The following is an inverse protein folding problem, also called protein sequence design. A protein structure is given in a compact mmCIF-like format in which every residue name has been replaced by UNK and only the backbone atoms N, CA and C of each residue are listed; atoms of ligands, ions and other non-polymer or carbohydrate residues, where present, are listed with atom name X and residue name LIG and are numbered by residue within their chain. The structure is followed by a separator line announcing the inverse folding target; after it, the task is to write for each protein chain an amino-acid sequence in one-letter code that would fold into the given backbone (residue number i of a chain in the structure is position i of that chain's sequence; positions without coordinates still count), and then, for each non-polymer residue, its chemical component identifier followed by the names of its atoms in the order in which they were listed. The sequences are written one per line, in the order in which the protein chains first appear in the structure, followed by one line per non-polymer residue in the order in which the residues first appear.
data_IF_841177860423
#
_entry.id   IF_841177860423
#
_cell.length_a   1.000
_cell.length_b   1.000
_cell.length_c   1.000
_cell.angle_alpha   90.00
_cell.angle_beta   90.00
_cell.angle_gamma   90.00
#
_symmetry.space_group_name_H-M   'P 1'
#
loop_
_entity.id
_entity.type
_entity.pdbx_description
1 polymer ?
#
# COMPACT_ATOMS: atom_id res chain seq x y z
N UNK A 1 -10.85 -7.42 27.55
CA UNK A 1 -10.19 -7.25 25.98
C UNK A 1 -11.54 -6.91 24.96
N UNK A 2 -11.87 -5.62 25.10
CA UNK A 2 -13.32 -5.40 23.78
C UNK A 2 -12.42 -5.23 22.33
N UNK A 3 -13.21 -5.76 21.16
CA UNK A 3 -13.10 -5.44 19.79
C UNK A 3 -13.90 -4.72 19.23
N UNK A 4 -13.80 -3.52 18.76
CA UNK A 4 -14.72 -2.28 18.25
C UNK A 4 -14.41 -2.71 16.59
N UNK A 5 -15.66 -2.65 15.55
CA UNK A 5 -15.43 -2.15 14.61
C UNK A 5 -15.07 -0.81 14.47
N UNK A 6 -13.97 -0.53 13.35
CA UNK A 6 -13.87 0.98 12.43
C UNK A 6 -14.48 1.50 12.11
N UNK A 7 -14.90 2.84 11.70
CA UNK A 7 -15.41 3.27 10.81
C UNK A 7 -14.62 3.74 9.43
N UNK A 8 -14.48 4.00 8.01
CA UNK A 8 -13.83 4.11 6.91
C UNK A 8 -13.02 5.46 7.32
N UNK A 9 -13.41 6.78 8.12
CA UNK A 9 -13.04 7.16 8.45
C UNK A 9 -12.05 7.60 9.55
N UNK A 10 -12.40 6.02 10.81
CA UNK A 10 -11.18 5.97 11.48
C UNK A 10 -9.95 5.18 10.97
N UNK A 11 -10.04 4.12 9.90
CA UNK A 11 -9.24 3.22 9.10
C UNK A 11 -8.44 4.23 8.76
N UNK A 12 -9.24 5.48 7.78
CA UNK A 12 -8.22 6.68 6.99
C UNK A 12 -7.14 7.13 7.89
N UNK A 13 -7.58 7.53 9.04
CA UNK A 13 -6.79 7.72 10.26
C UNK A 13 -5.11 7.33 10.30
N UNK A 14 -5.23 5.42 10.49
CA UNK A 14 -4.87 5.16 10.83
C UNK A 14 -3.62 4.67 9.65
N UNK A 15 -4.20 5.15 8.36
CA UNK A 15 -3.48 4.57 7.21
C UNK A 15 -2.91 6.12 6.66
N UNK A 16 -2.48 7.41 7.09
CA UNK A 16 -2.06 8.75 7.45
C UNK A 16 -0.96 8.51 8.52
N UNK A 17 -1.11 7.58 9.13
CA UNK A 17 0.04 7.53 10.69
C UNK A 17 0.84 6.12 10.20
N UNK A 18 0.21 5.07 9.66
CA UNK A 18 0.86 3.68 9.84
C UNK A 18 1.07 3.67 7.75
N UNK A 19 2.72 3.50 7.58
CA UNK A 19 2.60 3.27 6.43
C UNK A 19 3.37 2.42 5.81
N UNK A 20 3.56 1.42 6.37
CA UNK A 20 3.95 0.18 6.31
C UNK A 20 2.94 -1.21 6.22
N UNK A 21 2.98 -2.36 5.42
CA UNK A 21 2.08 -2.71 5.39
C UNK A 21 2.07 -4.03 4.39
N UNK A 22 1.41 -5.01 4.16
CA UNK A 22 1.35 -6.47 3.54
C UNK A 22 0.47 -6.47 2.82
N UNK A 23 0.96 -6.78 1.12
CA UNK A 23 0.30 -6.70 0.10
C UNK A 23 0.42 -8.47 0.53
N UNK A 24 -0.80 -8.56 0.23
CA UNK A 24 -1.41 -10.09 -0.93
C UNK A 24 -2.05 -10.10 -2.16
N UNK A 25 -1.50 -10.68 -2.75
CA UNK A 25 -2.25 -10.72 -4.22
C UNK A 25 -2.02 -12.49 -4.60
N UNK A 26 -2.32 -12.78 -5.61
CA UNK A 26 -2.66 -14.17 -6.38
C UNK A 26 -2.33 -14.36 -7.76
N UNK A 27 -1.65 -15.62 -7.98
CA UNK A 27 -1.49 -15.96 -9.34
C UNK A 27 -2.07 -17.31 -9.60
N UNK A 28 -2.99 -17.65 -10.56
CA UNK A 28 -2.97 -19.38 -10.53
C UNK A 28 -3.26 -20.14 -9.60
N UNK A 29 -4.73 -19.02 -8.21
CA UNK A 29 -5.02 -20.22 -7.49
C UNK A 29 -3.62 -19.87 -5.85
N UNK A 30 -2.21 -19.43 -6.27
CA UNK A 30 -1.42 -19.25 -5.65
C UNK A 30 -1.20 -18.06 -4.50
N UNK A 31 -1.82 -18.32 -3.32
CA UNK A 31 -1.53 -16.83 -2.31
C UNK A 31 0.12 -16.29 -2.76
N UNK A 32 0.15 -15.17 -2.25
CA UNK A 32 1.81 -14.52 -2.40
C UNK A 32 1.33 -13.20 -1.41
N UNK A 33 2.26 -13.05 -0.09
CA UNK A 33 2.26 -12.18 1.13
C UNK A 33 3.70 -11.47 1.18
N UNK A 34 3.89 -10.23 0.69
CA UNK A 34 5.19 -9.62 0.71
C UNK A 34 5.17 -7.92 1.61
N UNK A 35 5.65 -7.54 2.40
CA UNK A 35 5.84 -6.50 3.31
C UNK A 35 5.91 -5.10 2.18
N UNK A 36 5.04 -4.28 2.25
CA UNK A 36 5.33 -2.64 1.35
C UNK A 36 5.22 -1.43 2.15
N UNK A 37 5.76 -0.55 1.88
CA UNK A 37 5.99 0.63 1.92
C UNK A 37 4.55 1.76 1.29
N UNK A 38 3.81 2.69 1.66
CA UNK A 38 2.47 3.10 0.74
C UNK A 38 2.68 4.47 1.29
N UNK A 39 2.18 5.38 0.72
CA UNK A 39 1.44 6.72 0.94
C UNK A 39 0.12 6.76 0.61
N UNK A 40 -0.80 6.81 1.63
CA UNK A 40 -2.37 7.01 1.53
C UNK A 40 -2.15 8.39 1.44
N UNK A 41 -3.52 8.40 -0.09
CA UNK A 41 -4.17 9.48 -0.77
C UNK A 41 -5.71 9.30 -0.29
N UNK A 42 -6.34 10.11 0.45
CA UNK A 42 -7.73 10.24 1.18
C UNK A 42 -8.00 10.73 0.13
N UNK A 43 -8.01 11.76 -0.67
CA UNK A 43 -9.25 12.14 -1.60
C UNK A 43 -9.31 11.78 -2.57
N UNK A 44 -8.01 10.47 -3.46
CA UNK A 44 -8.48 9.89 -4.06
C UNK A 44 -8.75 8.51 -4.04
N UNK A 45 -8.36 8.01 -2.32
CA UNK A 45 -9.19 6.82 -1.82
C UNK A 45 -8.01 5.72 -2.64
N UNK A 46 -6.44 5.97 -2.71
CA UNK A 46 -6.12 4.89 -2.86
C UNK A 46 -4.58 4.81 -2.14
N UNK A 47 -3.76 3.36 -2.66
CA UNK A 47 -2.14 3.79 -1.86
C UNK A 47 -1.60 4.07 -2.95
N UNK A 48 -0.60 4.63 -2.48
CA UNK A 48 0.76 4.79 -3.93
C UNK A 48 2.04 3.78 -3.16
N UNK A 49 2.50 3.19 -4.37
CA UNK A 49 3.71 2.33 -3.87
C UNK A 49 5.09 2.49 -4.63
N UNK A 50 6.18 2.25 -4.90
CA UNK A 50 6.83 2.23 -6.00
C UNK A 50 7.67 0.56 -5.71
N UNK A 51 8.04 0.30 -6.52
CA UNK A 51 8.68 -1.42 -6.53
C UNK A 51 9.83 -1.37 -7.71
N UNK A 52 10.92 -2.31 -7.78
CA UNK A 52 11.54 -2.55 -8.88
C UNK A 52 10.63 -3.52 -9.63
N UNK A 53 10.97 -3.79 -10.59
CA UNK A 53 10.09 -5.10 -11.54
C UNK A 53 10.55 -6.44 -10.81
N UNK A 54 9.47 -7.39 -9.89
CA UNK A 54 9.66 -8.36 -9.40
C UNK A 54 8.40 -9.54 -9.67
N UNK A 55 8.35 -10.26 -8.92
CA UNK A 55 7.31 -10.91 -8.43
C UNK A 55 5.96 -10.44 -8.50
N UNK A 56 5.77 -9.46 -7.53
CA UNK A 56 4.57 -9.05 -6.83
C UNK A 56 3.98 -8.15 -8.03
N UNK A 57 4.85 -7.46 -8.68
CA UNK A 57 4.41 -6.59 -10.15
C UNK A 57 3.46 -7.29 -11.60
N UNK A 58 4.28 -8.40 -11.95
CA UNK A 58 4.24 -9.23 -12.73
C UNK A 58 2.62 -10.36 -12.20
N UNK A 59 2.73 -10.38 -10.91
CA UNK A 59 1.39 -10.90 -10.35
C UNK A 59 0.47 -10.49 -10.37
N UNK A 60 0.48 -8.81 -9.73
CA UNK A 60 -0.80 -8.03 -9.88
C UNK A 60 -0.88 -7.32 -11.79
N UNK A 61 -0.09 -7.24 -12.76
CA UNK A 61 -0.02 -7.42 -13.77
C UNK A 61 -1.04 -8.44 -14.38
N UNK A 62 -1.19 -9.63 -13.83
CA UNK A 62 -2.10 -11.00 -14.49
C UNK A 62 -3.36 -10.66 -13.46
N UNK A 63 -3.17 -10.25 -12.01
CA UNK A 63 -4.41 -10.66 -11.08
C UNK A 63 -4.11 -9.10 -10.71
N UNK A 64 -4.96 -7.81 -10.69
CA UNK A 64 -5.29 -6.87 -10.38
C UNK A 64 -5.76 -7.62 -8.74
N UNK A 65 -6.67 -7.69 -8.41
CA UNK A 65 -7.18 -7.82 -7.18
C UNK A 65 -6.14 -8.71 -6.09
N UNK A 66 -6.50 -7.97 -5.33
CA UNK A 66 -4.95 -7.81 -4.07
C UNK A 66 -5.97 -7.43 -2.37
N UNK A 67 -5.12 -7.66 -2.04
CA UNK A 67 -5.68 -7.26 -0.40
C UNK A 67 -4.43 -6.37 0.39
N UNK A 68 -4.80 -5.58 1.11
CA UNK A 68 -3.11 -5.14 1.71
C UNK A 68 -3.89 -4.82 3.53
N UNK A 69 -2.94 -5.19 4.05
CA UNK A 69 -3.33 -5.84 5.52
C UNK A 69 -2.32 -4.71 6.24
N UNK A 70 -2.79 -3.77 7.12
CA UNK A 70 -1.92 -2.26 8.05
C UNK A 70 -2.35 -3.09 9.30
N UNK A 71 -1.59 -2.65 10.17
CA UNK A 71 -1.67 -2.96 11.52
C UNK A 71 -0.50 -2.22 12.24
N UNK A 72 -1.39 -2.01 13.56
CA UNK A 72 -0.54 -1.22 14.22
C UNK A 72 -0.82 -1.92 16.11
N UNK A 73 0.09 -2.59 16.27
CA UNK A 73 0.19 -3.08 17.16
C UNK A 73 1.27 -2.57 18.70
N UNK A 74 0.23 -2.23 19.65
CA UNK A 74 1.46 -1.45 20.98
C UNK A 74 1.34 -2.44 21.96
N UNK A 75 0.30 -3.35 22.20
CA UNK A 75 0.41 -4.64 23.16
C UNK A 75 -0.17 -5.39 22.83
N UNK A 76 -0.43 -7.03 23.45
CA UNK A 76 -1.49 -7.79 23.22
C UNK A 76 -2.81 -7.56 23.34
N UNK A 77 -2.81 -6.49 24.01
CA UNK A 77 -4.29 -6.01 24.51
C UNK A 77 -4.94 -4.68 23.88
N UNK A 78 -3.61 -4.10 23.41
CA UNK A 78 -3.92 -2.70 22.42
C UNK A 78 -3.68 -3.05 21.12
N UNK A 79 -4.25 -3.15 20.14
CA UNK A 79 -4.50 -2.83 18.70
C UNK A 79 -5.16 -2.61 17.78
N UNK A 80 -4.49 -1.93 16.66
CA UNK A 80 -5.54 -1.78 15.72
C UNK A 80 -4.88 -2.39 14.57
N UNK A 81 -5.91 -3.19 13.41
CA UNK A 81 -5.62 -3.88 11.97
C UNK A 81 -6.64 -3.31 11.14
N UNK A 82 -6.04 -3.59 9.75
CA UNK A 82 -7.15 -2.96 8.79
C UNK A 82 -7.04 -3.83 7.74
N UNK A 83 -8.06 -4.62 6.84
CA UNK A 83 -8.06 -5.14 6.06
C UNK A 83 -8.90 -4.26 4.48
N UNK A 84 -7.23 -4.16 3.98
CA UNK A 84 -8.19 -3.38 2.54
C UNK A 84 -8.19 -3.69 1.38
N UNK A 85 -9.45 -3.96 0.67
CA UNK A 85 -9.50 -5.14 -0.76
C UNK A 85 -9.28 -3.51 -1.76
N UNK A 86 -8.63 -4.19 -2.90
CA UNK A 86 -8.48 -3.49 -3.90
C UNK A 86 -7.88 -3.75 -4.97
N UNK A 87 -7.71 -2.96 -6.07
CA UNK A 87 -7.25 -2.82 -7.98
C UNK A 87 -5.43 -2.08 -7.87
N UNK A 88 -4.84 -3.19 -7.98
CA UNK A 88 -3.86 -2.09 -8.90
C UNK A 88 -3.73 -1.97 -9.95
N UNK A 89 -3.33 -1.01 -10.28
CA UNK A 89 -3.50 0.29 -10.97
C UNK A 89 -1.70 0.19 -11.22
N UNK A 90 -0.86 0.15 -12.55
CA UNK A 90 0.34 0.85 -12.96
C UNK A 90 -0.04 2.04 -13.24
N UNK A 91 0.88 3.37 -12.84
CA UNK A 91 1.22 4.33 -13.30
C UNK A 91 2.07 4.79 -14.46
N UNK A 92 1.76 4.66 -15.95
CA UNK A 92 2.90 5.19 -16.38
C UNK A 92 3.47 6.25 -16.81
N UNK A 93 3.73 6.84 -17.97
CA UNK A 93 4.36 7.46 -18.78
C UNK A 93 3.71 8.72 -18.92
N UNK A 94 2.22 7.97 -19.80
CA UNK A 94 1.71 8.76 -20.40
C UNK A 94 1.05 10.32 -20.29
N UNK A 95 0.91 11.23 -21.12
CA UNK A 95 0.73 12.10 -20.75
C UNK A 95 -0.81 12.61 -19.73
N UNK A 96 -1.49 11.55 -19.46
CA UNK A 96 -2.59 11.57 -18.98
C UNK A 96 -2.51 10.93 -17.48
N UNK A 97 -1.22 10.61 -17.43
CA UNK A 97 -0.70 10.25 -15.92
C UNK A 97 0.50 10.87 -15.56
N UNK A 98 0.70 12.12 -16.42
CA UNK A 98 2.31 12.65 -16.18
C UNK A 98 1.50 13.84 -14.99
N UNK A 99 0.30 13.94 -14.42
CA UNK A 99 -0.27 15.32 -13.00
C UNK A 99 -0.29 13.72 -11.76
N UNK A 100 -0.91 12.38 -12.04
CA UNK A 100 -0.68 11.93 -11.28
C UNK A 100 0.57 11.28 -10.70
N UNK A 101 1.66 11.27 -11.46
CA UNK A 101 3.46 10.77 -11.13
C UNK A 101 3.95 11.58 -10.49
N UNK A 102 3.45 13.63 -11.17
CA UNK A 102 3.95 14.55 -10.04
C UNK A 102 3.50 14.44 -8.50
N UNK A 103 1.69 14.27 -8.70
CA UNK A 103 1.56 14.18 -7.74
C UNK A 103 1.81 12.86 -6.24
N UNK A 104 2.28 11.93 -7.08
CA UNK A 104 3.10 11.01 -6.06
C UNK A 104 4.13 11.39 -5.73
N UNK A 105 5.25 11.45 -6.76
CA UNK A 105 6.58 12.39 -6.39
C UNK A 105 6.59 13.63 -5.10
N UNK A 106 5.36 13.91 -4.96
CA UNK A 106 5.18 15.44 -3.74
C UNK A 106 5.52 14.82 -3.26
N UNK A 107 3.91 13.68 -3.05
CA UNK A 107 4.34 12.98 -1.58
C UNK A 107 4.99 12.47 -0.86
N UNK A 108 5.82 11.39 -2.17
CA UNK A 108 7.35 10.93 -1.45
C UNK A 108 8.55 11.87 -1.08
N UNK A 109 8.01 13.30 -1.62
CA UNK A 109 8.93 14.57 -0.64
C UNK A 109 8.74 14.69 0.46
N UNK A 110 7.61 14.72 0.77
CA UNK A 110 6.99 14.98 2.25
C UNK A 110 7.55 14.41 3.07
N UNK A 111 7.99 12.70 2.67
CA UNK A 111 8.86 11.99 3.39
C UNK A 111 10.08 10.99 2.69
N UNK A 112 11.04 11.76 2.56
CA UNK A 112 12.04 11.93 2.07
C UNK A 112 12.85 10.07 1.82
N UNK A 113 12.82 9.33 3.32
CA UNK A 113 13.48 8.40 3.41
C UNK A 113 12.44 7.04 3.59
N UNK A 114 11.24 7.25 3.11
CA UNK A 114 10.34 6.05 3.44
C UNK A 114 10.65 5.13 1.51
N UNK A 115 10.77 5.37 0.93
CA UNK A 115 10.67 5.34 -0.58
C UNK A 115 12.07 4.55 -0.95
N UNK A 116 13.10 5.29 -0.33
CA UNK A 116 14.73 4.96 -0.53
C UNK A 116 14.96 3.61 -0.45
N UNK A 117 14.37 2.49 0.15
CA UNK A 117 14.91 1.13 0.19
C UNK A 117 13.78 0.25 -1.15
N UNK A 118 12.70 0.88 -1.56
CA UNK A 118 12.11 0.67 -2.77
C UNK A 118 13.23 0.95 -4.39
N UNK A 119 13.63 1.99 -3.70
CA UNK A 119 14.22 3.17 -5.20
C UNK A 119 15.83 2.60 -5.27
N UNK A 120 16.52 2.55 -3.76
CA UNK A 120 17.57 1.51 -4.07
C UNK A 120 18.29 0.74 -5.01
N UNK A 121 19.27 0.61 -5.60
CA UNK A 121 19.30 -0.34 -6.19
C UNK A 121 19.78 -1.44 -6.03
N UNK A 122 19.30 -2.79 -6.03
CA UNK A 122 19.56 -4.21 -6.68
C UNK A 122 20.78 -4.24 -7.25
N UNK A 123 21.74 -4.88 -6.94
CA UNK A 123 23.04 -4.50 -7.58
C UNK A 123 22.71 -4.95 -9.45
N UNK A 124 23.13 -4.54 -9.74
CA UNK A 124 23.16 -4.67 -11.82
C UNK A 124 21.82 -4.29 -12.23
N UNK A 125 20.45 -3.58 -11.06
CA UNK A 125 19.38 -2.97 -11.80
C UNK A 125 19.33 -1.85 -11.99
N UNK A 126 19.22 -1.04 -13.09
CA UNK A 126 18.82 0.04 -13.31
C UNK A 126 17.68 1.06 -12.64
N UNK A 127 17.80 2.53 -12.27
CA UNK A 127 16.55 3.15 -11.68
C UNK A 127 15.71 3.65 -12.38
N UNK A 128 15.22 3.12 -13.59
CA UNK A 128 14.40 3.64 -14.49
C UNK A 128 13.52 2.26 -14.39
N UNK A 129 14.12 1.01 -13.98
CA UNK A 129 13.59 -0.48 -13.57
C UNK A 129 12.32 -0.13 -12.83
N UNK A 130 12.17 0.92 -12.39
CA UNK A 130 11.09 1.13 -10.92
C UNK A 130 9.67 1.43 -11.57
N UNK A 131 9.17 0.70 -10.75
CA UNK A 131 7.38 0.44 -11.37
C UNK A 131 6.84 1.21 -10.33
N UNK A 132 5.94 2.62 -10.53
CA UNK A 132 4.86 2.96 -9.63
C UNK A 132 3.71 2.52 -9.70
N UNK A 133 3.35 2.66 -9.12
CA UNK A 133 1.79 2.33 -8.49
C UNK A 133 0.56 2.67 -7.56
N UNK A 134 -0.50 2.37 -7.86
CA UNK A 134 -1.84 2.65 -7.18
C UNK A 134 -2.31 1.39 -6.66
N UNK A 135 -2.58 1.09 -5.48
CA UNK A 135 -4.10 0.08 -5.32
C UNK A 135 -5.51 0.92 -4.46
N UNK A 136 -6.46 1.14 -5.71
CA UNK A 136 -7.07 1.50 -5.95
C UNK A 136 -8.06 0.94 -4.86
N UNK A 137 -8.87 1.76 -3.64
CA UNK A 137 -9.46 1.08 -2.25
C UNK A 137 -10.57 0.68 -2.98
N UNK A 138 -11.61 -0.50 -3.01
CA UNK A 138 -12.71 -0.92 -2.93
C UNK A 138 -13.34 -1.06 -1.88
N UNK A 139 -13.12 -1.54 -0.77
CA UNK A 139 -13.71 -1.92 0.78
C UNK A 139 -12.26 -1.77 1.78
N UNK A 140 -12.36 -1.36 2.82
CA UNK A 140 -12.04 -1.14 3.68
C UNK A 140 -12.56 -1.66 5.18
N UNK A 141 -12.18 -2.53 5.88
CA UNK A 141 -12.34 -3.19 7.36
C UNK A 141 -11.27 -2.55 8.18
N UNK A 142 -11.83 -2.82 9.51
CA UNK A 142 -10.90 -2.21 10.58
C UNK A 142 -11.60 -2.73 11.78
N UNK A 143 -10.10 -3.09 12.56
CA UNK A 143 -10.67 -3.35 14.33
C UNK A 143 -9.58 -2.69 14.76
N UNK A 144 -10.35 -2.44 16.42
CA UNK A 144 -9.41 -2.05 17.21
C UNK A 144 -10.19 -2.91 18.92
N UNK A 145 -8.62 -3.15 19.61
CA UNK A 145 -8.85 -3.67 20.76
C UNK A 145 -8.83 -2.29 21.81
N UNK A 146 -9.48 -2.30 22.91
CA UNK A 146 -9.31 -1.68 24.29
C UNK A 146 -9.68 -2.52 25.15
N UNK A 147 -8.47 -1.75 26.38
CA UNK A 147 -8.58 -2.69 27.59
C UNK A 147 -10.10 -2.26 27.84
N UNK A 148 -10.55 -3.76 28.23
CA UNK A 148 -11.86 -3.89 28.91
C UNK A 148 -11.84 -3.17 30.77
#
# INVERSE_FOLDING_TARGET
MLIHELTHHQCGEILERVEFGRLACSRLDQPYVVPIRFSYDADRNCLYGFSSLGRKIEWMRENPKVCVEVEDIETSERWTTLVIFGRFEEIGDSAEQAGSRQRIWELFQQRPQWWFPAAAKVSGREPHSMVIYRIQIDRMTGRRSTKG
#
